data_IF_665555541081
#
_entry.id   IF_665555541081
#
_cell.length_a   1.000
_cell.length_b   1.000
_cell.length_c   1.000
_cell.angle_alpha   90.00
_cell.angle_beta   90.00
_cell.angle_gamma   90.00
#
_symmetry.space_group_name_H-M   'P 1'
#
loop_
_entity.id
_entity.type
_entity.pdbx_description
1 polymer ?
#
# COMPACT_ATOMS: atom_id res chain seq x y z
N UNK A 1 -26.84 8.44 -4.02
CA UNK A 1 -25.63 7.62 -3.95
C UNK A 1 -24.24 7.82 -4.34
N UNK A 2 -23.74 7.53 -3.20
CA UNK A 2 -21.94 7.93 -3.97
C UNK A 2 -21.52 6.50 -3.86
N UNK A 3 -20.49 6.31 -4.74
CA UNK A 3 -20.12 5.01 -5.36
C UNK A 3 -18.93 4.52 -4.64
N UNK A 4 -18.48 3.64 -3.87
CA UNK A 4 -17.38 3.07 -3.10
C UNK A 4 -16.41 2.86 -4.49
N UNK A 5 -14.78 4.07 -4.44
CA UNK A 5 -14.18 3.96 -5.84
C UNK A 5 -13.06 2.87 -4.98
N UNK A 6 -12.53 1.98 -5.64
CA UNK A 6 -11.26 1.16 -4.97
C UNK A 6 -10.32 1.23 -6.09
N UNK A 7 -9.32 1.31 -5.92
CA UNK A 7 -7.80 1.84 -6.96
C UNK A 7 -7.37 0.10 -6.85
N UNK A 8 -7.25 -0.56 -7.43
CA UNK A 8 -6.87 -2.06 -7.89
C UNK A 8 -5.16 -2.10 -7.63
N UNK A 9 -4.61 -0.89 -7.86
CA UNK A 9 -3.44 -0.97 -7.98
C UNK A 9 -2.71 0.53 -7.72
N UNK A 10 -1.69 0.46 -6.72
CA UNK A 10 -0.73 1.64 -6.43
C UNK A 10 0.66 0.99 -5.54
N UNK A 11 2.10 1.90 -7.00
CA UNK A 11 2.99 1.62 -6.03
C UNK A 11 3.34 2.35 -4.87
N UNK A 12 2.55 2.61 -3.68
CA UNK A 12 3.10 3.08 -2.40
C UNK A 12 4.17 3.16 -2.18
N UNK A 13 4.27 1.48 -1.70
CA UNK A 13 5.32 0.94 -0.72
C UNK A 13 7.06 1.28 -1.41
N UNK A 14 6.69 1.47 -3.09
CA UNK A 14 8.57 1.51 -3.97
C UNK A 14 8.19 2.92 -3.70
N UNK A 15 7.76 3.97 -3.44
CA UNK A 15 7.80 5.24 -3.49
C UNK A 15 7.84 5.53 -2.08
N UNK A 16 7.57 5.09 -1.04
CA UNK A 16 7.54 5.47 0.30
C UNK A 16 9.30 4.83 0.68
N UNK A 17 9.82 3.80 0.00
CA UNK A 17 11.02 3.15 0.21
C UNK A 17 12.23 3.92 -1.08
N UNK A 18 11.85 5.12 -1.50
CA UNK A 18 12.75 6.05 -2.27
C UNK A 18 13.02 7.01 -1.01
N UNK A 19 11.92 6.85 -0.03
CA UNK A 19 12.41 8.25 0.87
C UNK A 19 13.05 8.41 2.45
N UNK A 20 13.35 6.43 2.23
CA UNK A 20 14.00 6.17 3.48
C UNK A 20 12.94 5.54 4.73
N UNK A 21 13.35 5.01 5.75
CA UNK A 21 12.82 4.67 6.83
C UNK A 21 11.91 5.24 7.54
N UNK A 22 12.03 6.81 7.95
CA UNK A 22 11.16 7.72 8.22
C UNK A 22 9.97 8.46 7.53
N UNK A 23 10.05 7.91 6.51
CA UNK A 23 8.93 8.35 5.49
C UNK A 23 7.66 7.70 5.86
N UNK A 24 6.85 8.12 6.24
CA UNK A 24 5.21 7.51 7.18
C UNK A 24 4.39 8.10 5.78
N UNK A 25 3.26 7.44 5.18
CA UNK A 25 2.44 8.02 4.07
C UNK A 25 1.53 9.30 5.07
N UNK A 26 1.28 9.86 6.06
CA UNK A 26 0.81 11.00 6.27
C UNK A 26 1.30 12.28 5.93
N UNK A 27 3.32 12.01 6.33
CA UNK A 27 4.13 12.91 5.68
C UNK A 27 4.06 13.08 4.29
N UNK A 28 3.65 12.57 3.49
CA UNK A 28 4.20 12.41 1.94
C UNK A 28 3.03 13.18 1.30
N UNK A 29 3.38 14.61 1.01
CA UNK A 29 2.80 15.59 0.51
C UNK A 29 2.70 15.84 -0.96
N UNK A 30 3.29 15.11 -1.96
CA UNK A 30 3.58 15.02 -3.23
C UNK A 30 3.55 13.46 -4.02
N UNK A 31 3.53 13.56 -5.02
CA UNK A 31 3.89 12.34 -5.65
C UNK A 31 2.34 11.84 -6.15
N UNK A 32 2.03 10.49 -6.37
CA UNK A 32 0.64 10.22 -7.59
C UNK A 32 -0.46 9.72 -6.42
N UNK A 33 0.00 9.40 -5.23
CA UNK A 33 -0.73 8.90 -4.13
C UNK A 33 -0.32 9.87 -2.60
N UNK A 34 -1.45 10.67 -2.48
CA UNK A 34 -1.13 10.83 -0.90
C UNK A 34 -2.35 11.42 -0.12
N UNK A 35 -2.49 11.40 1.05
CA UNK A 35 -3.38 11.19 1.81
C UNK A 35 -5.02 12.17 1.34
N UNK A 36 -4.20 13.78 1.02
CA UNK A 36 -5.43 14.85 0.14
C UNK A 36 -6.07 14.21 -1.12
N UNK A 37 -5.18 13.54 -1.52
CA UNK A 37 -5.49 13.15 -3.23
C UNK A 37 -7.18 11.92 -2.82
N UNK A 38 -6.31 10.99 -1.75
CA UNK A 38 -7.40 9.93 -1.54
C UNK A 38 -8.49 10.17 -1.13
N UNK A 39 -8.52 11.36 0.10
CA UNK A 39 -9.52 11.70 0.35
C UNK A 39 -10.74 12.69 -0.82
N UNK A 40 -10.16 13.39 -1.47
CA UNK A 40 -10.55 14.28 -2.81
C UNK A 40 -11.43 13.41 -4.03
N UNK A 41 -10.52 12.26 -3.82
CA UNK A 41 -10.98 11.14 -4.60
C UNK A 41 -12.18 10.49 -4.25
N UNK A 42 -12.46 10.80 -2.85
CA UNK A 42 -13.44 9.66 -2.15
C UNK A 42 -12.83 8.33 -2.48
N UNK A 43 -11.61 7.94 -2.61
CA UNK A 43 -10.95 6.24 -2.64
C UNK A 43 -11.30 5.60 -1.26
N UNK A 44 -11.80 4.45 -1.35
CA UNK A 44 -12.13 3.80 -0.51
C UNK A 44 -11.55 2.99 0.05
N UNK A 45 -10.76 2.16 -0.76
CA UNK A 45 -9.79 0.90 -0.44
C UNK A 45 -8.76 1.67 -1.95
N UNK A 46 -7.54 1.46 -1.62
CA UNK A 46 -6.29 1.04 -2.69
C UNK A 46 -5.34 -0.04 -2.36
N UNK A 47 -5.30 -0.91 -3.50
CA UNK A 47 -4.29 -2.40 -3.55
C UNK A 47 -2.66 -1.79 -3.89
N UNK A 48 -2.28 -1.75 -2.28
CA UNK A 48 -1.05 -1.88 -2.48
C UNK A 48 -0.51 -2.90 -3.24
N UNK A 49 0.92 -2.56 -4.21
CA UNK A 49 2.11 -3.16 -4.57
C UNK A 49 2.98 -3.26 -3.68
N UNK A 50 3.59 -4.77 -3.24
CA UNK A 50 4.54 -5.27 -2.94
C UNK A 50 5.73 -5.38 -4.26
N UNK A 51 6.20 -4.35 -4.94
CA UNK A 51 6.43 -4.62 -5.99
C UNK A 51 8.26 -4.69 -5.91
N UNK A 52 8.70 -5.58 -6.31
CA UNK A 52 10.08 -6.26 -6.51
C UNK A 52 10.86 -5.69 -7.94
N UNK A 53 11.44 -5.03 -8.14
CA UNK A 53 12.62 -4.61 -9.63
C UNK A 53 12.99 -5.73 -10.00
N UNK A 54 13.41 -6.14 -10.89
CA UNK A 54 14.07 -6.76 -11.80
C UNK A 54 15.33 -7.04 -11.60
N UNK A 55 15.90 -5.86 -10.82
CA UNK A 55 17.94 -5.56 -10.56
C UNK A 55 17.73 -7.07 -9.19
N UNK A 56 16.82 -7.61 -8.54
CA UNK A 56 15.94 -8.09 -7.12
C UNK A 56 15.45 -9.15 -7.62
N UNK A 57 15.26 -9.73 -9.25
CA UNK A 57 14.79 -11.08 -9.31
C UNK A 57 16.15 -12.15 -8.98
N UNK A 58 15.57 -13.65 -8.36
CA UNK A 58 16.36 -14.58 -8.32
C UNK A 58 16.53 -15.21 -6.86
N UNK A 59 17.14 -15.96 -6.63
CA UNK A 59 16.72 -16.61 -5.16
C UNK A 59 17.51 -16.51 -3.99
N UNK A 60 18.66 -15.37 -4.35
CA UNK A 60 19.36 -14.82 -3.44
C UNK A 60 19.42 -13.63 -3.03
N UNK A 61 18.54 -13.06 -4.01
CA UNK A 61 18.31 -11.47 -3.62
C UNK A 61 16.54 -11.35 -3.17
N UNK A 62 15.50 -11.91 -4.15
CA UNK A 62 14.08 -11.51 -3.65
C UNK A 62 13.68 -11.95 -2.55
N UNK A 63 13.94 -12.64 -1.63
CA UNK A 63 13.14 -13.18 -0.56
C UNK A 63 14.16 -11.50 0.69
N UNK A 64 15.42 -11.18 0.62
CA UNK A 64 15.77 -9.99 1.34
C UNK A 64 15.04 -8.91 0.75
N UNK A 65 14.74 -8.40 -0.62
CA UNK A 65 14.30 -7.28 -1.21
C UNK A 65 12.92 -7.30 -0.78
N UNK A 66 12.27 -8.30 -0.54
CA UNK A 66 10.63 -8.51 -0.27
C UNK A 66 10.37 -8.41 1.61
N UNK A 67 11.16 -8.65 2.20
CA UNK A 67 11.35 -8.54 3.76
C UNK A 67 11.72 -6.83 4.34
N UNK A 68 12.04 -6.17 3.47
CA UNK A 68 12.35 -4.91 3.40
C UNK A 68 10.80 -4.27 3.32
N UNK A 69 9.98 -4.73 2.13
CA UNK A 69 8.86 -4.03 1.32
C UNK A 69 7.90 -4.87 2.40
N UNK A 70 7.99 -5.50 3.16
CA UNK A 70 7.29 -6.01 4.49
C UNK A 70 7.02 -5.03 5.27
N UNK A 71 8.35 -4.48 5.80
CA UNK A 71 9.13 -3.84 6.68
C UNK A 71 8.21 -2.51 6.36
N UNK A 72 8.38 -1.85 5.29
CA UNK A 72 7.28 -0.52 5.35
C UNK A 72 6.38 -0.86 4.99
N UNK A 73 5.72 -1.85 4.74
CA UNK A 73 4.33 -1.71 4.74
C UNK A 73 3.53 -1.99 5.69
N UNK A 74 4.47 -2.60 7.24
CA UNK A 74 3.83 -2.52 8.75
C UNK A 74 3.97 -1.59 9.28
N UNK A 75 5.29 -0.38 8.74
CA UNK A 75 5.69 0.63 9.42
C UNK A 75 5.67 1.82 8.67
N UNK A 76 4.93 1.77 7.70
CA UNK A 76 4.74 3.55 7.44
C UNK A 76 3.58 3.44 6.53
N UNK A 77 2.55 2.79 6.71
CA UNK A 77 1.31 3.05 6.28
C UNK A 77 0.01 3.79 7.45
N UNK A 78 0.68 4.55 7.71
CA UNK A 78 -0.07 5.71 9.01
C UNK A 78 -1.12 6.02 8.36
N UNK A 79 -2.27 6.65 8.98
CA UNK A 79 -3.44 6.89 8.72
C UNK A 79 -4.02 5.70 7.31
N UNK A 80 -3.40 5.22 6.89
CA UNK A 80 -4.45 3.82 6.55
C UNK A 80 -4.89 2.94 7.03
N UNK A 81 -6.21 2.09 6.69
CA UNK A 81 -6.78 1.08 7.51
C UNK A 81 -6.73 -0.12 7.07
N UNK A 82 -5.64 -0.86 7.33
CA UNK A 82 -5.19 -2.43 6.92
C UNK A 82 -6.14 -3.34 6.89
N UNK A 83 -6.60 -3.53 6.10
CA UNK A 83 -7.33 -4.84 5.61
C UNK A 83 -6.94 -6.46 5.62
N UNK A 84 -6.86 -7.41 6.91
CA UNK A 84 -6.20 -8.23 6.74
C UNK A 84 -7.41 -9.41 6.73
N UNK A 85 -8.72 -8.81 6.72
CA UNK A 85 -9.95 -9.92 7.35
C UNK A 85 -11.62 -9.43 6.22
N UNK A 86 -12.23 -10.08 6.16
CA UNK A 86 -13.55 -9.82 5.92
C UNK A 86 -14.66 -8.97 6.53
N UNK A 87 -14.10 -8.93 8.11
CA UNK A 87 -14.61 -8.36 8.84
C UNK A 87 -14.00 -6.96 9.02
N UNK A 88 -12.72 -6.46 8.59
CA UNK A 88 -12.08 -5.25 8.35
C UNK A 88 -12.63 -4.11 7.51
N UNK A 89 -12.57 -5.26 6.17
CA UNK A 89 -13.54 -4.64 4.99
C UNK A 89 -14.61 -4.33 5.64
N UNK A 90 -15.85 -5.24 6.21
CA UNK A 90 -16.91 -5.03 6.50
C UNK A 90 -17.02 -3.43 6.93
N UNK A 91 -16.12 -3.41 8.48
CA UNK A 91 -16.08 -2.01 9.14
C UNK A 91 -15.72 -0.91 8.18
N UNK A 92 -14.49 -1.56 7.15
CA UNK A 92 -14.37 -0.37 6.53
C UNK A 92 -15.42 0.41 5.38
N UNK A 93 -16.19 -0.59 5.21
CA UNK A 93 -17.18 0.27 4.35
C UNK A 93 -18.12 0.57 4.78
N UNK A 94 -18.86 0.36 6.49
CA UNK A 94 -19.26 1.36 7.20
C UNK A 94 -19.31 2.59 7.65
N UNK A 95 -17.67 2.58 7.23
CA UNK A 95 -17.15 3.72 7.83
C UNK A 95 -17.52 5.02 6.74
N UNK A 96 -17.32 6.44 7.26
CA UNK A 96 -17.55 7.08 6.07
C UNK A 96 -16.20 8.35 5.13
N UNK A 97 -15.17 7.69 6.43
CA UNK A 97 -14.07 8.68 6.31
C UNK A 97 -12.91 8.15 6.25
N UNK A 98 -12.38 6.99 6.13
CA UNK A 98 -11.17 5.86 6.00
C UNK A 98 -11.25 5.13 4.90
N UNK A 99 -9.70 5.58 4.35
CA UNK A 99 -9.12 4.35 2.91
C UNK A 99 -8.59 3.50 4.00
N UNK A 100 -9.17 2.47 3.14
CA UNK A 100 -8.31 0.89 3.81
C UNK A 100 -7.33 0.59 2.46
N UNK A 101 -6.39 -0.29 3.06
CA UNK A 101 -5.32 -1.06 2.15
C UNK A 101 -5.23 -2.47 2.51
N UNK A 102 -4.93 -3.38 1.27
CA UNK A 102 -4.88 -4.09 0.76
C UNK A 102 -3.96 -4.51 0.13
N UNK A 103 -2.85 -5.70 0.19
CA UNK A 103 -1.65 -5.72 -0.41
C UNK A 103 -2.04 -6.71 -1.57
N UNK A 104 -1.06 -6.37 -2.43
CA UNK A 104 -1.15 -7.35 -3.55
C UNK A 104 0.67 -7.73 -3.62
N UNK A 105 0.95 -8.89 -3.72
CA UNK A 105 2.56 -9.52 -4.32
C UNK A 105 2.69 -8.97 -5.84
N UNK A 106 3.47 -8.00 -6.13
CA UNK A 106 3.66 -7.70 -7.86
C UNK A 106 4.69 -8.55 -8.09
N UNK A 107 4.59 -9.27 -9.11
CA UNK A 107 5.70 -10.30 -9.63
C UNK A 107 5.45 -11.48 -8.88
N UNK A 108 6.05 -12.41 -8.99
CA UNK A 108 6.39 -13.93 -8.26
C UNK A 108 7.70 -14.70 -7.78
N UNK A 109 8.72 -13.33 -8.23
CA UNK A 109 10.38 -13.80 -7.79
C UNK A 109 10.04 -13.81 -6.19
N UNK A 110 9.38 -13.05 -5.23
CA UNK A 110 9.42 -13.38 -3.86
C UNK A 110 9.18 -14.54 -3.30
N UNK A 111 8.56 -15.43 -4.46
CA UNK A 111 8.17 -16.74 -3.53
C UNK A 111 8.76 -17.63 -4.25
N UNK A 112 10.15 -17.38 -4.78
CA UNK A 112 10.63 -18.62 -4.66
C UNK A 112 11.12 -19.16 -3.79
#
# INVERSE_FOLDING_TARGET
>A
MSVAVIDGHVDLIYELGKGGDESTFTSVDSGHVTAEKLKAGAIKIIVVALFSPDSFNGPQKAGQYFSGLIQIAENNLDGLKKILSSNDLTELMASDHETGVLFLVENADPLL
#
